data_IF_960178525296
#
_entry.id   IF_960178525296
#
_cell.length_a   1.000
_cell.length_b   1.000
_cell.length_c   1.000
_cell.angle_alpha   90.00
_cell.angle_beta   90.00
_cell.angle_gamma   90.00
#
_symmetry.space_group_name_H-M   'P 1'
#
loop_
_entity.id
_entity.type
_entity.pdbx_description
1 polymer ?
#
# COMPACT_ATOMS: atom_id res chain seq x y z
N UNK A 1 -11.15 -11.95 -2.45
CA UNK A 1 -9.41 -11.01 -1.91
C UNK A 1 -10.74 -9.85 -1.42
N UNK A 2 -9.62 -9.22 -0.48
CA UNK A 2 -9.84 -7.85 0.40
C UNK A 2 -9.07 -7.13 0.09
N UNK A 3 -8.77 -5.64 -0.93
CA UNK A 3 -8.14 -4.88 -0.86
C UNK A 3 -8.26 -3.69 -0.34
N UNK A 4 -7.27 -3.10 0.40
CA UNK A 4 -8.12 -1.39 1.15
C UNK A 4 -7.17 -0.58 0.26
N UNK A 5 -7.60 0.98 0.89
CA UNK A 5 -7.04 2.03 -0.54
C UNK A 5 -7.55 1.43 -1.52
N UNK A 6 -8.13 0.73 -1.90
CA UNK A 6 -7.99 0.68 -3.03
C UNK A 6 -9.68 1.25 -4.48
N UNK A 7 -9.96 2.42 -3.79
CA UNK A 7 -11.12 2.93 -4.50
C UNK A 7 -9.92 3.98 -5.81
N UNK A 8 -8.79 4.19 -5.93
CA UNK A 8 -8.04 4.76 -6.84
C UNK A 8 -6.54 4.42 -6.48
N UNK A 9 -5.69 4.96 -7.49
CA UNK A 9 -4.45 4.75 -7.90
C UNK A 9 -3.76 3.18 -7.89
N UNK A 10 -2.86 3.07 -6.83
CA UNK A 10 -2.21 1.61 -7.12
C UNK A 10 -3.20 0.35 -6.36
N UNK A 11 -4.32 0.69 -5.58
CA UNK A 11 -4.61 -0.11 -4.73
C UNK A 11 -6.18 -0.68 -6.27
N UNK A 12 -6.48 0.09 -6.44
CA UNK A 12 -7.72 0.09 -7.54
C UNK A 12 -7.04 -0.77 -8.69
N UNK A 13 -6.33 -0.23 -9.15
CA UNK A 13 -5.05 -0.82 -9.92
C UNK A 13 -5.18 -2.10 -9.99
N UNK A 14 -4.37 -2.61 -9.10
CA UNK A 14 -4.55 -4.21 -8.03
C UNK A 14 -5.67 -4.91 -8.26
N UNK A 15 -6.48 -4.01 -7.54
CA UNK A 15 -8.12 -4.46 -7.81
C UNK A 15 -8.48 -5.21 -9.30
N UNK A 16 -8.58 -4.42 -9.85
CA UNK A 16 -9.16 -4.65 -11.22
C UNK A 16 -8.38 -5.99 -11.71
N UNK A 17 -6.87 -5.54 -12.19
CA UNK A 17 -5.99 -6.89 -12.11
C UNK A 17 -6.23 -8.26 -11.97
N UNK A 18 -6.57 -7.81 -10.73
CA UNK A 18 -7.01 -9.57 -9.66
C UNK A 18 -8.32 -9.92 -10.18
N UNK A 19 -9.11 -9.13 -10.39
CA UNK A 19 -10.48 -9.55 -10.94
C UNK A 19 -10.33 -10.03 -12.56
N UNK A 20 -9.51 -8.92 -13.11
CA UNK A 20 -9.21 -9.85 -14.78
C UNK A 20 -8.56 -11.35 -14.51
N UNK A 21 -7.70 -11.61 -13.64
CA UNK A 21 -6.89 -13.09 -13.16
C UNK A 21 -8.63 -13.92 -12.40
N UNK A 22 -9.20 -13.68 -12.29
CA UNK A 22 -10.45 -14.30 -12.01
C UNK A 22 -11.00 -14.15 -10.25
N UNK A 23 -10.32 -13.42 -9.78
CA UNK A 23 -10.95 -13.27 -7.98
C UNK A 23 -12.11 -12.21 -8.21
N UNK A 24 -12.94 -12.99 -7.37
CA UNK A 24 -14.30 -11.58 -6.80
C UNK A 24 -13.44 -10.59 -5.30
N UNK A 25 -13.99 -9.64 -5.42
CA UNK A 25 -13.65 -8.33 -5.04
C UNK A 25 -14.09 -7.78 -3.70
N UNK A 26 -13.48 -7.38 -2.62
CA UNK A 26 -13.85 -6.26 -1.39
C UNK A 26 -13.14 -5.38 -1.55
N UNK A 27 -13.90 -4.19 -2.08
CA UNK A 27 -13.12 -2.96 -1.90
C UNK A 27 -13.15 -1.84 -1.04
N UNK A 28 -12.25 -1.91 0.05
CA UNK A 28 -12.31 -0.49 1.33
C UNK A 28 -11.41 0.12 0.79
N UNK A 29 -12.01 1.24 1.55
CA UNK A 29 -11.11 3.02 1.19
C UNK A 29 -12.73 3.58 2.04
N UNK A 30 -11.96 4.88 2.59
CA UNK A 30 -13.06 6.01 3.54
C UNK A 30 -13.92 6.99 2.17
N UNK A 31 -13.71 6.71 1.54
CA UNK A 31 -14.51 7.44 0.31
C UNK A 31 -15.51 6.29 -0.42
N UNK A 32 -16.83 6.70 -0.14
CA UNK A 32 -17.69 5.35 -0.77
C UNK A 32 -17.92 5.78 -2.05
N UNK A 33 -17.94 6.60 -3.25
CA UNK A 33 -18.25 6.65 -4.03
C UNK A 33 -17.20 6.49 -5.11
N UNK A 34 -15.73 6.73 -4.73
CA UNK A 34 -14.29 5.71 -5.24
C UNK A 34 -14.49 4.32 -5.27
N UNK A 35 -14.88 3.56 -3.80
CA UNK A 35 -14.67 2.30 -3.78
C UNK A 35 -16.09 1.62 -4.78
N UNK A 36 -17.26 2.36 -4.62
CA UNK A 36 -18.20 1.96 -5.71
C UNK A 36 -17.85 2.08 -7.14
N UNK A 37 -17.55 3.04 -7.57
CA UNK A 37 -16.75 3.14 -9.30
C UNK A 37 -15.60 1.87 -9.42
N UNK A 38 -14.79 1.61 -7.91
CA UNK A 38 -14.39 0.40 -8.65
C UNK A 38 -14.68 -0.64 -8.66
N UNK A 39 -15.73 -1.25 -7.36
CA UNK A 39 -16.16 -2.22 -7.34
C UNK A 39 -17.45 -2.55 -9.13
N UNK A 40 -18.19 -1.28 -8.91
CA UNK A 40 -18.49 -1.41 -10.46
C UNK A 40 -17.96 -1.59 -11.71
N UNK A 41 -16.43 -1.55 -11.65
CA UNK A 41 -15.49 -1.35 -12.95
C UNK A 41 -15.48 -3.05 -12.76
N UNK A 42 -14.93 -4.02 -11.53
CA UNK A 42 -14.91 -5.40 -11.05
C UNK A 42 -15.96 -6.00 -11.69
N UNK A 43 -17.67 -5.56 -11.17
CA UNK A 43 -18.63 -5.96 -12.23
C UNK A 43 -18.44 -5.98 -13.32
N UNK A 44 -18.27 -5.40 -13.96
CA UNK A 44 -18.00 -5.17 -15.65
C UNK A 44 -17.11 -5.93 -16.28
N UNK A 45 -15.98 -6.06 -15.37
CA UNK A 45 -14.90 -7.51 -15.70
C UNK A 45 -15.56 -9.09 -15.51
N UNK A 46 -17.05 -9.06 -15.11
CA UNK A 46 -17.73 -10.33 -14.99
C UNK A 46 -17.12 -11.14 -13.59
N UNK A 47 -16.58 -10.28 -12.28
CA UNK A 47 -16.39 -10.70 -11.32
C UNK A 47 -17.54 -9.99 -10.44
N UNK A 48 -17.67 -10.51 -9.43
CA UNK A 48 -18.19 -10.13 -8.38
C UNK A 48 -17.54 -9.46 -7.24
N UNK A 49 -18.19 -8.21 -6.88
CA UNK A 49 -17.47 -7.54 -6.12
C UNK A 49 -18.51 -5.95 -5.51
N UNK A 50 -18.01 -5.84 -4.10
CA UNK A 50 -18.76 -5.68 -3.21
C UNK A 50 -17.54 -4.13 -2.45
N UNK A 51 -18.36 -3.49 -2.38
CA UNK A 51 -17.61 -1.77 -1.54
C UNK A 51 -17.91 -1.87 -0.58
N UNK A 52 -17.12 -1.34 1.02
CA UNK A 52 -17.18 -1.32 2.38
C UNK A 52 -16.23 -0.02 2.92
N UNK A 53 -16.86 0.98 2.92
CA UNK A 53 -16.46 1.98 4.07
C UNK A 53 -15.47 1.53 5.03
N UNK A 54 -14.43 1.79 4.70
CA UNK A 54 -13.34 1.45 5.86
C UNK A 54 -11.96 2.55 6.08
N UNK A 55 -12.03 3.06 7.34
CA UNK A 55 -10.82 3.36 8.09
C UNK A 55 -9.94 2.41 8.32
N UNK A 56 -8.48 2.56 8.12
CA UNK A 56 -7.98 1.10 8.09
C UNK A 56 -6.82 1.53 9.70
N UNK A 57 -7.27 2.93 10.32
CA UNK A 57 -6.91 3.21 11.00
C UNK A 57 -7.19 3.22 12.42
N UNK A 58 -8.93 2.73 12.01
CA UNK A 58 -9.94 2.45 13.38
C UNK A 58 -9.68 0.46 13.03
N UNK A 59 -9.23 0.20 14.44
CA UNK A 59 -9.22 -1.36 14.66
C UNK A 59 -10.65 -1.96 14.42
N UNK A 60 -11.54 -1.22 15.31
CA UNK A 60 -13.13 -2.30 14.98
C UNK A 60 -13.87 -1.89 13.56
N UNK A 61 -13.44 -0.68 12.71
CA UNK A 61 -13.46 -0.96 11.05
C UNK A 61 -13.20 -2.39 10.72
N UNK A 62 -11.87 -2.22 10.97
CA UNK A 62 -11.41 -3.40 10.38
C UNK A 62 -11.72 -4.57 10.24
N UNK A 63 -12.32 -4.78 11.54
CA UNK A 63 -12.54 -6.31 12.21
C UNK A 63 -14.18 -6.12 11.55
N UNK A 64 -15.03 -5.30 11.76
CA UNK A 64 -16.32 -5.35 10.83
C UNK A 64 -15.70 -5.13 9.08
N UNK A 65 -15.35 -4.88 8.43
CA UNK A 65 -14.59 -5.33 6.95
C UNK A 65 -14.36 -6.86 7.20
N UNK A 66 -13.73 -7.33 7.58
CA UNK A 66 -13.45 -8.61 7.69
C UNK A 66 -14.69 -9.55 8.03
N UNK A 67 -15.37 -9.34 8.98
CA UNK A 67 -16.78 -10.10 9.04
C UNK A 67 -17.43 -9.69 8.10
N UNK A 68 -17.67 -8.84 7.25
CA UNK A 68 -18.77 -8.70 6.31
C UNK A 68 -18.13 -9.75 4.71
N UNK A 69 -16.57 -9.06 4.72
CA UNK A 69 -16.03 -10.24 3.67
C UNK A 69 -15.96 -11.66 3.64
N UNK A 70 -16.23 -12.50 4.98
CA UNK A 70 -16.29 -13.44 5.13
C UNK A 70 -17.89 -13.87 5.05
N UNK A 71 -18.69 -12.85 5.83
CA UNK A 71 -20.26 -13.19 5.29
C UNK A 71 -20.63 -13.42 3.93
N UNK A 72 -20.01 -12.34 2.94
CA UNK A 72 -20.58 -12.01 2.35
C UNK A 72 -19.63 -13.36 0.78
N UNK A 73 -18.52 -13.50 1.14
CA UNK A 73 -17.91 -14.51 0.05
C UNK A 73 -17.75 -16.28 0.60
N UNK A 74 -17.61 -15.92 2.11
CA UNK A 74 -17.98 -17.55 2.71
C UNK A 74 -16.48 -17.75 3.02
N UNK A 75 -15.08 -16.95 2.28
CA UNK A 75 -13.36 -16.73 2.40
C UNK A 75 -13.35 -15.78 1.73
N UNK A 76 -11.69 -15.55 2.33
CA UNK A 76 -10.79 -14.59 2.47
C UNK A 76 -9.73 -15.43 2.28
N UNK A 77 -9.51 -15.09 0.84
CA UNK A 77 -7.91 -15.99 0.47
C UNK A 77 -6.71 -15.53 0.49
N UNK A 78 -7.06 -13.65 -0.16
CA UNK A 78 -5.96 -12.67 -0.60
C UNK A 78 -6.28 -11.39 0.32
N UNK A 79 -5.22 -10.86 1.06
CA UNK A 79 -5.28 -9.49 1.57
C UNK A 79 -4.25 -8.37 1.06
N UNK A 80 -4.36 -7.63 0.77
CA UNK A 80 -4.16 -6.84 -0.44
C UNK A 80 -3.68 -5.34 0.73
N UNK A 81 -2.96 -5.20 1.37
CA UNK A 81 -2.88 -3.81 2.48
C UNK A 81 -1.78 -2.79 1.74
N UNK A 82 -2.89 -1.54 0.93
CA UNK A 82 -2.53 -1.14 0.43
C UNK A 82 -2.27 0.41 1.01
N UNK A 83 -3.35 0.96 1.72
CA UNK A 83 -3.88 2.20 2.13
C UNK A 83 -2.69 2.83 2.99
N UNK A 84 -2.21 3.80 2.44
CA UNK A 84 -1.35 4.94 3.53
C UNK A 84 -1.51 6.38 3.12
N UNK A 85 -0.86 6.93 3.56
CA UNK A 85 -0.70 8.29 3.97
C UNK A 85 0.99 8.90 3.51
N UNK A 86 0.97 10.04 2.79
CA UNK A 86 2.55 10.27 2.74
C UNK A 86 2.30 12.19 3.09
N UNK A 87 3.21 12.39 4.00
CA UNK A 87 3.43 13.90 5.07
C UNK A 87 4.48 14.49 4.40
N UNK A 88 5.14 15.25 4.15
CA UNK A 88 6.27 16.05 3.31
C UNK A 88 6.74 16.78 3.98
N UNK A 89 7.27 16.92 5.62
CA UNK A 89 7.10 17.70 6.54
C UNK A 89 8.81 17.35 7.33
N UNK A 90 9.43 18.61 7.28
CA UNK A 90 10.85 18.25 8.48
C UNK A 90 10.29 17.68 10.04
N UNK A 91 11.35 17.14 10.43
CA UNK A 91 10.93 16.94 12.23
C UNK A 91 11.51 18.15 13.15
N UNK A 92 12.03 18.98 12.67
CA UNK A 92 12.26 20.61 13.10
C UNK A 92 12.30 21.38 12.28
N UNK A 93 12.11 22.62 12.45
CA UNK A 93 12.33 24.10 11.29
C UNK A 93 14.08 23.72 10.70
N UNK A 94 13.39 23.91 9.60
CA UNK A 94 15.26 23.78 8.67
C UNK A 94 15.53 24.99 8.19
N UNK A 95 16.65 25.52 8.93
CA UNK A 95 17.40 26.73 8.05
C UNK A 95 17.46 26.90 6.42
N UNK A 96 17.45 27.68 6.01
CA UNK A 96 17.57 27.75 4.45
C UNK A 96 18.60 27.18 4.00
N UNK A 97 18.42 26.14 2.73
CA UNK A 97 19.74 25.15 2.77
C UNK A 97 19.03 24.47 1.36
N UNK A 98 19.86 23.43 1.01
CA UNK A 98 19.68 22.95 -0.44
C UNK A 98 18.20 21.90 -0.22
N UNK A 99 17.67 21.11 1.04
CA UNK A 99 16.82 20.47 1.06
C UNK A 99 15.64 21.80 1.09
N UNK A 100 15.35 23.22 1.36
CA UNK A 100 14.40 24.05 1.50
C UNK A 100 13.30 23.71 2.41
N UNK A 101 12.09 24.55 2.78
CA UNK A 101 10.90 24.26 3.26
C UNK A 101 9.92 23.63 2.38
N UNK A 102 9.44 23.03 2.29
CA UNK A 102 8.53 22.64 1.01
C UNK A 102 7.65 24.35 0.72
N UNK A 103 7.11 24.20 -0.29
CA UNK A 103 6.52 24.75 -1.14
C UNK A 103 5.25 25.85 -0.06
N UNK A 104 4.48 24.81 0.97
CA UNK A 104 3.43 24.88 1.71
C UNK A 104 3.88 25.38 2.87
N UNK A 105 5.13 25.25 3.32
CA UNK A 105 5.85 25.94 4.53
C UNK A 105 6.36 27.09 4.66
N UNK A 106 5.91 28.35 4.51
CA UNK A 106 6.34 29.91 4.64
C UNK A 106 6.36 30.10 6.10
N UNK A 107 6.07 29.28 7.07
CA UNK A 107 6.08 29.52 8.39
C UNK A 107 7.27 28.81 9.22
N UNK A 108 8.17 30.04 9.22
CA UNK A 108 9.35 29.50 9.99
C UNK A 108 10.12 28.76 10.98
N UNK A 109 8.36 27.76 11.48
CA UNK A 109 8.26 27.22 12.79
C UNK A 109 7.57 25.58 12.52
N UNK A 110 7.21 25.62 10.97
CA UNK A 110 6.78 24.41 10.88
C UNK A 110 7.59 23.26 11.00
N UNK A 111 7.28 22.21 11.65
CA UNK A 111 7.66 20.89 11.93
C UNK A 111 6.71 19.75 12.43
N UNK A 112 7.15 18.78 11.72
CA UNK A 112 5.77 16.81 12.43
C UNK A 112 5.53 16.96 13.85
N UNK A 113 4.11 17.29 13.92
CA UNK A 113 3.78 17.36 15.31
C UNK A 113 3.47 15.88 15.80
N UNK A 114 2.68 15.89 17.12
CA UNK A 114 2.85 14.46 17.18
C UNK A 114 1.56 13.41 16.89
N UNK A 115 0.47 14.28 16.10
CA UNK A 115 -0.34 13.88 15.79
C UNK A 115 -0.41 13.48 14.53
N UNK A 116 0.50 14.42 13.46
CA UNK A 116 0.84 14.08 12.19
C UNK A 116 1.74 12.88 11.99
N UNK A 117 2.55 12.59 12.93
CA UNK A 117 3.37 11.34 12.78
C UNK A 117 3.05 10.29 13.20
N UNK A 118 1.85 10.54 14.43
CA UNK A 118 0.80 9.34 15.12
C UNK A 118 -0.15 8.98 13.89
N UNK A 119 -0.46 9.71 12.71
CA UNK A 119 -1.41 9.51 11.84
C UNK A 119 -1.08 9.29 10.84
N UNK A 120 0.12 9.22 10.54
CA UNK A 120 0.88 8.29 9.46
C UNK A 120 1.41 6.85 10.03
N UNK A 121 1.58 6.90 10.84
CA UNK A 121 1.75 5.55 11.76
C UNK A 121 0.49 4.98 12.08
N UNK A 122 -0.72 5.41 12.21
CA UNK A 122 -1.99 4.58 12.07
C UNK A 122 -1.93 4.69 10.62
N UNK A 123 -2.32 4.78 9.47
CA UNK A 123 -2.37 4.53 8.82
C UNK A 123 -1.26 3.73 7.95
N UNK A 124 -0.69 3.33 8.44
CA UNK A 124 0.88 2.89 7.54
C UNK A 124 1.13 1.47 7.79
N UNK A 125 0.86 2.00 9.11
CA UNK A 125 1.74 0.28 9.96
C UNK A 125 0.77 -0.10 10.69
N UNK A 126 0.01 0.42 11.40
CA UNK A 126 -1.29 -0.20 12.51
C UNK A 126 -2.44 -0.46 11.72
N UNK A 127 -2.86 0.15 10.49
CA UNK A 127 -3.69 -0.43 9.56
C UNK A 127 -2.75 -1.91 8.61
N UNK A 128 -2.12 -1.86 8.21
CA UNK A 128 -1.26 -3.41 8.12
C UNK A 128 -1.66 -4.17 9.14
N UNK A 129 -1.23 -4.13 9.74
CA UNK A 129 -1.24 -4.74 11.13
C UNK A 129 -2.70 -5.39 11.99
N UNK A 130 -3.97 -4.34 11.52
CA UNK A 130 -5.06 -4.56 12.16
C UNK A 130 -5.63 -5.37 10.97
N UNK A 131 -5.36 -5.22 9.71
CA UNK A 131 -6.17 -6.24 8.98
C UNK A 131 -5.07 -7.49 8.86
N UNK A 132 -3.94 -7.75 8.92
CA UNK A 132 -3.22 -8.76 8.86
C UNK A 132 -4.00 -9.12 9.87
N UNK A 133 -4.00 -8.47 11.51
CA UNK A 133 -4.70 -10.09 12.90
C UNK A 133 -6.29 -10.07 12.35
N UNK A 134 -6.91 -9.51 11.63
CA UNK A 134 -8.49 -9.63 11.55
C UNK A 134 -8.54 -10.97 10.82
N UNK A 135 -7.63 -11.48 9.71
CA UNK A 135 -8.16 -12.33 8.98
C UNK A 135 -7.08 -13.27 9.26
N UNK A 136 -6.03 -13.46 10.41
CA UNK A 136 -5.19 -14.60 10.33
C UNK A 136 -5.61 -16.03 11.00
N UNK A 137 -6.82 -15.55 11.73
CA UNK A 137 -7.81 -16.94 12.42
C UNK A 137 -8.47 -17.58 11.25
N UNK A 138 -9.35 -17.10 10.08
CA UNK A 138 -9.71 -17.63 9.42
C UNK A 138 -8.49 -18.35 8.00
N UNK A 139 -7.20 -17.24 7.68
CA UNK A 139 -6.73 -17.95 7.26
C UNK A 139 -5.67 -19.50 7.45
N UNK A 140 -5.32 -19.12 8.92
CA UNK A 140 -4.54 -20.37 9.90
C UNK A 140 -5.69 -21.71 9.39
N UNK A 141 -7.17 -21.71 9.92
CA UNK A 141 -8.20 -22.52 9.66
C UNK A 141 -8.35 -23.17 8.50
N UNK A 142 -8.26 -21.94 7.39
CA UNK A 142 -8.38 -22.78 5.89
C UNK A 142 -7.23 -23.48 5.57
N UNK A 143 -5.90 -22.84 6.09
CA UNK A 143 -4.42 -23.57 5.73
C UNK A 143 -4.01 -22.98 4.62
N UNK A 144 -4.28 -21.95 4.43
CA UNK A 144 -4.42 -21.26 3.12
C UNK A 144 -4.37 -19.72 3.22
N UNK A 145 -3.22 -19.01 2.91
CA UNK A 145 -3.54 -17.49 2.65
C UNK A 145 -2.39 -16.53 1.98
N UNK A 146 -2.73 -15.48 1.03
CA UNK A 146 -2.10 -15.12 0.63
C UNK A 146 -2.11 -13.07 1.45
N UNK A 147 -0.93 -12.79 1.66
CA UNK A 147 -0.96 -11.00 1.86
C UNK A 147 0.01 -10.47 1.03
N UNK A 148 -0.26 -9.53 0.87
CA UNK A 148 0.49 -8.62 -0.09
C UNK A 148 0.63 -7.32 0.72
N UNK A 149 2.03 -6.96 1.28
CA UNK A 149 1.93 -5.13 1.74
C UNK A 149 2.48 -4.50 1.01
N UNK A 150 1.70 -3.38 0.60
CA UNK A 150 2.30 -1.93 -0.25
C UNK A 150 3.38 -1.50 0.29
N UNK A 151 4.63 -2.07 0.27
CA UNK A 151 5.76 -1.07 1.05
C UNK A 151 6.27 0.31 0.43
N UNK A 152 7.33 0.52 -0.09
CA UNK A 152 8.21 1.54 -0.90
C UNK A 152 9.71 1.41 -1.07
N UNK A 153 9.88 1.89 -2.45
CA UNK A 153 11.53 1.91 -1.86
C UNK A 153 12.20 2.76 -0.68
N UNK A 154 11.14 3.87 -0.21
CA UNK A 154 11.64 4.89 1.11
C UNK A 154 11.57 3.75 1.91
N UNK A 155 11.27 2.66 2.54
CA UNK A 155 11.95 1.57 3.22
C UNK A 155 13.29 1.28 3.60
N UNK A 156 13.99 1.48 2.50
CA UNK A 156 15.13 0.93 1.90
C UNK A 156 16.35 2.57 2.14
N UNK A 157 15.54 3.00 1.29
CA UNK A 157 16.58 4.20 0.79
C UNK A 157 15.89 5.77 1.95
N UNK A 158 16.87 6.47 2.01
CA UNK A 158 16.24 7.66 3.05
C UNK A 158 15.69 8.78 2.20
N UNK A 159 14.58 9.38 2.31
CA UNK A 159 14.72 10.85 1.55
C UNK A 159 14.37 11.68 2.58
N UNK A 160 14.65 13.04 2.53
CA UNK A 160 14.31 14.63 3.57
C UNK A 160 12.77 14.38 3.39
N UNK A 161 12.70 15.22 4.94
CA UNK A 161 11.40 15.24 4.76
C UNK A 161 10.30 14.43 5.10
N UNK A 162 10.34 13.47 5.14
CA UNK A 162 9.26 12.40 5.01
C UNK A 162 9.95 11.26 6.28
N UNK A 163 10.27 11.59 7.23
CA UNK A 163 10.32 10.70 8.12
C UNK A 163 9.84 9.63 8.94
N UNK A 164 8.40 10.29 9.33
CA UNK A 164 7.37 9.07 9.77
C UNK A 164 7.12 8.03 8.82
N UNK A 165 6.91 8.52 7.53
CA UNK A 165 6.55 7.60 5.76
C UNK A 165 7.36 6.99 5.83
N UNK A 166 9.15 7.45 5.77
CA UNK A 166 9.94 6.34 6.14
C UNK A 166 10.11 5.46 6.80
N UNK A 167 9.86 5.49 8.37
CA UNK A 167 9.61 4.46 9.23
C UNK A 167 8.73 3.65 8.74
N UNK A 168 7.44 4.21 8.77
CA UNK A 168 6.55 3.47 8.94
C UNK A 168 6.39 2.58 7.60
N UNK A 169 7.12 2.72 6.21
CA UNK A 169 7.04 1.50 5.39
C UNK A 169 8.29 0.34 5.37
N UNK A 170 9.55 0.72 6.22
CA UNK A 170 10.60 0.14 7.13
C UNK A 170 9.82 -0.55 7.98
N UNK A 171 8.98 -0.31 8.45
CA UNK A 171 8.58 -0.85 9.74
C UNK A 171 7.12 -2.33 9.20
N UNK A 172 6.76 -1.76 7.91
CA UNK A 172 5.63 -2.71 7.28
C UNK A 172 6.64 -3.72 6.36
N UNK A 173 7.65 -3.96 6.02
CA UNK A 173 9.07 -4.06 5.73
C UNK A 173 9.28 -5.33 6.93
N UNK A 174 9.88 -5.15 8.08
CA UNK A 174 10.36 -5.86 9.11
C UNK A 174 8.82 -6.73 9.61
N UNK A 175 7.43 -6.33 9.54
CA UNK A 175 6.16 -6.74 9.92
C UNK A 175 6.29 -8.02 8.87
N UNK A 176 5.72 -7.41 7.12
CA UNK A 176 5.80 -8.68 6.36
C UNK A 176 6.86 -9.68 6.96
N UNK A 177 8.16 -9.54 7.69
CA UNK A 177 9.22 -10.81 7.87
C UNK A 177 8.29 -11.43 8.43
N UNK A 178 8.22 -10.65 9.88
CA UNK A 178 7.66 -12.03 11.02
C UNK A 178 6.57 -12.76 10.75
N UNK A 179 5.61 -12.27 9.70
CA UNK A 179 4.48 -12.69 9.96
C UNK A 179 4.68 -14.29 8.84
N UNK A 180 5.57 -13.86 7.81
CA UNK A 180 6.23 -14.89 7.06
C UNK A 180 6.46 -15.79 8.25
N UNK A 181 7.27 -15.65 8.91
CA UNK A 181 7.74 -16.46 9.79
C UNK A 181 6.74 -17.50 10.46
N UNK A 182 5.93 -16.40 11.15
CA UNK A 182 4.85 -17.15 12.03
C UNK A 182 3.64 -17.87 11.72
N UNK A 183 3.37 -17.32 10.42
CA UNK A 183 2.52 -18.06 9.37
C UNK A 183 2.71 -19.14 8.34
N UNK A 184 4.02 -19.43 8.36
CA UNK A 184 4.66 -20.36 7.07
C UNK A 184 3.73 -21.92 7.36
N UNK A 185 4.02 -22.67 8.57
CA UNK A 185 3.38 -23.42 9.51
C UNK A 185 1.74 -23.82 8.86
N UNK A 186 1.51 -22.50 8.55
CA UNK A 186 0.06 -22.58 8.63
C UNK A 186 -0.55 -22.32 6.90
N UNK A 187 0.58 -22.74 6.04
CA UNK A 187 0.61 -22.50 4.81
C UNK A 187 0.37 -20.75 4.29
N UNK A 188 0.35 -20.12 5.24
CA UNK A 188 0.26 -18.45 4.68
C UNK A 188 0.95 -17.20 4.48
N UNK A 189 1.28 -16.79 3.41
CA UNK A 189 2.40 -16.22 2.56
C UNK A 189 2.31 -14.95 2.78
N UNK A 190 3.03 -13.96 3.00
CA UNK A 190 3.38 -13.16 3.35
C UNK A 190 4.57 -12.09 2.30
N UNK A 191 4.33 -11.12 1.66
CA UNK A 191 5.28 -10.84 0.85
C UNK A 191 4.56 -8.98 0.75
N UNK A 192 5.51 -8.47 0.46
CA UNK A 192 5.42 -7.43 0.36
C UNK A 192 6.06 -6.47 -1.09
N UNK A 193 5.50 -5.45 -2.09
CA UNK A 193 5.71 -4.93 -2.68
C UNK A 193 6.84 -3.22 -2.38
N UNK A 194 7.74 -3.33 -3.03
CA UNK A 194 8.40 -1.67 -2.73
C UNK A 194 8.30 -1.09 -4.03
N UNK A 195 7.32 -0.47 -4.08
CA UNK A 195 6.70 0.41 -5.55
C UNK A 195 7.89 1.63 -5.08
N UNK A 196 8.51 1.81 -6.34
CA UNK A 196 9.05 3.13 -6.31
C UNK A 196 8.34 4.03 -7.15
N UNK A 197 8.63 5.14 -8.26
CA UNK A 197 8.05 6.27 -8.60
C UNK A 197 7.00 5.91 -9.68
N UNK A 198 5.57 6.08 -9.10
CA UNK A 198 4.63 6.04 -10.09
C UNK A 198 3.27 6.72 -9.86
N UNK A 199 2.83 7.79 -10.82
CA UNK A 199 2.01 8.96 -11.24
C UNK A 199 0.55 8.00 -10.56
N UNK A 200 0.23 8.88 -9.02
CA UNK A 200 -0.62 8.84 -8.23
C UNK A 200 -0.83 10.13 -7.96
N UNK A 201 -2.32 10.18 -7.34
CA UNK A 201 -2.76 11.45 -6.65
C UNK A 201 -1.69 11.80 -5.60
N UNK A 202 -1.32 11.12 -4.81
CA UNK A 202 -0.40 11.00 -3.84
C UNK A 202 1.33 11.79 -3.87
N UNK A 203 1.15 11.26 -5.63
CA UNK A 203 2.70 11.76 -6.47
C UNK A 203 2.34 13.19 -7.13
N UNK A 204 1.28 13.01 -7.74
CA UNK A 204 0.79 14.41 -8.90
C UNK A 204 1.88 15.45 -8.39
N UNK A 205 1.51 16.00 -6.90
CA UNK A 205 1.92 17.39 -6.41
C UNK A 205 3.42 17.42 -6.80
N UNK A 206 4.36 16.26 -6.55
CA UNK A 206 6.00 16.21 -6.96
C UNK A 206 6.30 16.48 -8.38
N UNK A 207 5.16 16.62 -9.42
CA UNK A 207 5.34 16.40 -10.97
C UNK A 207 5.03 17.46 -11.97
N UNK A 208 4.41 18.89 -11.01
CA UNK A 208 4.01 19.82 -11.78
C UNK A 208 4.31 20.78 -11.94
N UNK A 209 5.89 20.86 -12.49
CA UNK A 209 6.69 21.54 -13.36
C UNK A 209 7.19 20.44 -14.30
N UNK A 210 7.78 20.80 -15.72
CA UNK A 210 8.46 20.03 -16.68
C UNK A 210 9.91 20.01 -16.07
N UNK A 211 9.96 20.83 -15.23
CA UNK A 211 11.83 20.65 -14.71
C UNK A 211 11.78 19.79 -13.73
N UNK A 212 10.81 19.89 -12.91
CA UNK A 212 10.57 19.07 -11.12
C UNK A 212 10.35 17.24 -12.22
N UNK A 213 9.36 17.29 -12.67
CA UNK A 213 9.19 15.87 -13.39
C UNK A 213 11.01 15.29 -14.10
N UNK A 214 11.78 16.47 -14.70
CA UNK A 214 12.66 15.66 -15.61
C UNK A 214 13.72 15.75 -14.58
N UNK A 215 14.19 16.33 -13.57
CA UNK A 215 14.98 15.98 -12.19
C UNK A 215 14.55 14.65 -11.95
N UNK A 216 13.37 14.54 -11.14
CA UNK A 216 13.22 13.56 -10.41
C UNK A 216 13.20 11.71 -11.55
N UNK A 217 12.71 11.90 -13.06
CA UNK A 217 13.10 11.15 -13.75
C UNK A 217 14.82 10.94 -14.15
N UNK A 218 15.59 11.61 -13.88
CA UNK A 218 17.27 11.66 -14.18
C UNK A 218 17.78 10.96 -13.19
N UNK A 219 17.00 10.69 -11.78
CA UNK A 219 16.99 10.26 -10.20
C UNK A 219 16.94 8.31 -11.03
N UNK A 220 16.03 8.13 -11.51
CA UNK A 220 15.67 6.83 -11.96
C UNK A 220 16.50 6.17 -13.01
N UNK A 221 16.98 5.31 -12.66
CA UNK A 221 17.74 4.44 -13.89
C UNK A 221 17.42 4.05 -14.96
N UNK A 222 16.01 3.42 -15.19
CA UNK A 222 15.50 3.55 -16.51
C UNK A 222 14.62 4.49 -17.29
N UNK A 223 14.86 5.95 -16.22
CA UNK A 223 14.72 7.17 -16.56
C UNK A 223 13.26 6.92 -17.08
N UNK A 224 12.32 6.69 -16.47
CA UNK A 224 10.65 6.36 -16.58
C UNK A 224 9.84 6.32 -14.94
N UNK A 225 8.78 7.07 -15.18
CA UNK A 225 7.89 5.73 -14.33
C UNK A 225 7.42 4.59 -14.58
N UNK A 226 7.11 3.95 -13.68
CA UNK A 226 5.86 2.64 -13.56
C UNK A 226 4.38 3.26 -14.02
N UNK A 227 3.94 1.59 -14.45
CA UNK A 227 2.90 2.12 -14.93
C UNK A 227 2.19 1.37 -13.73
N UNK A 228 1.12 1.44 -13.27
CA UNK A 228 -0.19 1.17 -12.41
C UNK A 228 -0.34 -0.18 -12.48
N UNK A 229 -0.21 -0.66 -13.86
CA UNK A 229 -0.78 -2.21 -14.06
C UNK A 229 0.66 -3.23 -13.72
N UNK A 230 1.61 -2.47 -14.52
CA UNK A 230 3.38 -3.15 -13.74
C UNK A 230 2.81 -3.40 -12.45
N UNK A 231 2.28 -3.03 -11.26
CA UNK A 231 2.39 -3.12 -9.94
C UNK A 231 1.17 -4.44 -9.48
N UNK A 232 0.12 -4.08 -10.55
CA UNK A 232 -1.24 -5.20 -10.78
C UNK A 232 -0.72 -6.07 -10.73
N UNK A 233 -0.04 -6.30 -12.22
CA UNK A 233 0.65 -8.02 -12.57
C UNK A 233 1.36 -8.45 -11.78
N UNK A 234 2.48 -7.89 -10.92
CA UNK A 234 3.18 -8.39 -9.83
C UNK A 234 2.35 -8.71 -8.77
N UNK A 235 1.20 -8.00 -8.30
CA UNK A 235 0.37 -8.14 -7.41
C UNK A 235 -0.47 -9.75 -7.39
N UNK A 236 -0.60 -9.84 -8.89
CA UNK A 236 -1.49 -11.20 -9.17
C UNK A 236 -0.45 -11.91 -8.98
N UNK A 237 0.76 -11.89 -9.96
CA UNK A 237 1.90 -13.02 -9.30
C UNK A 237 2.05 -13.86 -7.83
N UNK A 238 2.09 -12.64 -7.29
CA UNK A 238 1.98 -12.85 -5.72
C UNK A 238 0.80 -13.60 -5.69
N UNK A 239 -0.35 -13.46 -5.46
CA UNK A 239 -1.34 -13.89 -5.09
C UNK A 239 -1.74 -14.80 -5.74
N UNK A 240 -1.09 -15.43 -6.95
CA UNK A 240 -1.38 -16.92 -7.67
C UNK A 240 -0.29 -18.28 -6.92
N UNK A 241 -0.51 -19.30 -7.27
CA UNK A 241 -0.03 -20.28 -6.88
C UNK A 241 1.56 -20.16 -7.44
N UNK A 242 1.93 -19.40 -8.80
CA UNK A 242 3.03 -19.41 -9.44
C UNK A 242 4.15 -19.42 -7.95
N UNK A 243 3.37 -18.27 -6.94
CA UNK A 243 4.34 -17.22 -5.97
C UNK A 243 4.65 -18.38 -5.05
N UNK A 244 4.31 -19.74 -4.54
CA UNK A 244 3.98 -20.66 -3.59
C UNK A 244 5.18 -21.04 -2.38
N UNK A 245 6.27 -20.65 -3.22
CA UNK A 245 7.92 -20.89 -2.75
C UNK A 245 8.67 -19.38 -1.81
N UNK A 246 7.69 -18.51 -2.27
CA UNK A 246 7.74 -17.17 -2.04
C UNK A 246 7.22 -16.61 -0.27
N UNK A 247 7.89 -16.46 0.33
CA UNK A 247 7.28 -15.63 1.73
C UNK A 247 8.26 -14.88 2.85
N UNK A 248 7.69 -13.67 2.94
CA UNK A 248 9.08 -13.23 3.46
C UNK A 248 9.68 -12.11 3.17
N UNK A 249 9.15 -11.60 1.24
CA UNK A 249 9.93 -10.92 0.43
C UNK A 249 9.49 -9.75 0.38
N UNK A 250 10.51 -8.79 0.14
CA UNK A 250 9.85 -7.36 -0.09
C UNK A 250 10.52 -7.45 -2.18
N UNK A 251 9.59 -7.19 -2.89
CA UNK A 251 10.28 -7.02 -4.27
C UNK A 251 10.03 -5.44 -4.76
N UNK A 252 11.02 -5.10 -4.86
CA UNK A 252 11.02 -3.73 -5.55
C UNK A 252 10.75 -3.72 -6.95
N UNK A 253 9.91 -2.66 -7.49
CA UNK A 253 9.13 -2.72 -8.70
C UNK A 253 9.38 -0.67 -8.55
N UNK A 254 10.67 -0.23 -9.08
CA UNK A 254 11.45 0.95 -8.94
C UNK A 254 12.15 1.62 -9.70
N UNK A 255 12.47 1.02 -11.11
CA UNK A 255 13.25 1.03 -12.16
C UNK A 255 14.72 1.73 -11.80
N UNK A 256 15.12 0.84 -10.70
CA UNK A 256 16.48 0.85 -10.26
C UNK A 256 17.28 1.29 -9.22
N UNK A 257 15.96 2.27 -8.79
CA UNK A 257 16.56 3.42 -7.66
C UNK A 257 17.31 2.73 -6.47
N UNK A 258 17.00 1.21 -5.94
CA UNK A 258 17.07 1.02 -4.97
C UNK A 258 18.40 0.12 -5.11
N UNK A 259 18.91 0.05 -6.66
CA UNK A 259 19.99 -1.06 -6.92
C UNK A 259 21.22 -0.21 -7.00
N UNK A 260 21.53 1.06 -6.27
CA UNK A 260 22.35 2.47 -6.45
C UNK A 260 23.04 1.64 -4.87
#
# INVERSE_FOLDING_TARGET
MVSHGAGRGIGREIALVLAEAGANIVVAARTDTEIEDTAAAVRELGRDAIAIPTDVSSSSQVDALIEQALGYFGTVQILVNNAGQLLKIPVVPLPEGPIGPPRATRETNYRTTDEEWQGIMDANLNGVFYCCRAIASHMIEQRYGKIINIGSNNATQAFPLVAAYNASKAAVNMLTRVLALEWAPYNILVNAIGPGDYHTEMTTRSWTTPEGRKRHLDGIPLNREGTLRELGVLAAYLASPASDYMTGQTIYMDGGLTAK
#
